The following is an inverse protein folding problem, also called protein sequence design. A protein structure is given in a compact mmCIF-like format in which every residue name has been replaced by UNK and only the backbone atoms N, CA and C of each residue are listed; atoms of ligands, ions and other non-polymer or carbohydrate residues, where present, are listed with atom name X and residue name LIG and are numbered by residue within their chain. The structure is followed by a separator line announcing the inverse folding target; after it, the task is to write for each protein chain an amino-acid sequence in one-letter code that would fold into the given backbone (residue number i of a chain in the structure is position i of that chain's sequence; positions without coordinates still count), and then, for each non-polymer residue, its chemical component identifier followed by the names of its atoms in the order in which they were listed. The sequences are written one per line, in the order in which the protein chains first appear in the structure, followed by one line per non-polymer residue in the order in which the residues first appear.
data_IF_516408993207
#
_entry.id   IF_516408993207
#
_cell.length_a   1.000
_cell.length_b   1.000
_cell.length_c   1.000
_cell.angle_alpha   90.00
_cell.angle_beta   90.00
_cell.angle_gamma   90.00
#
_symmetry.space_group_name_H-M   'P 1'
#
loop_
_entity.id
_entity.type
_entity.pdbx_description
1 polymer ?
#
# COMPACT_ATOMS: atom_id res chain seq x y z
N UNK A 1 -4.21 -6.29 -75.42
CA UNK A 1 -4.26 -5.98 -74.15
C UNK A 1 -2.74 -6.03 -73.54
N UNK A 2 -2.04 -6.67 -73.93
CA UNK A 2 -0.84 -7.60 -73.16
C UNK A 2 0.38 -6.30 -72.94
N UNK A 3 0.23 -4.72 -73.20
CA UNK A 3 1.22 -3.89 -73.23
C UNK A 3 1.28 -3.17 -72.21
N UNK A 4 0.15 -2.99 -71.41
CA UNK A 4 0.20 -2.41 -70.04
C UNK A 4 0.72 -2.79 -68.90
N UNK A 5 1.16 -4.55 -68.88
CA UNK A 5 1.53 -5.29 -67.71
C UNK A 5 2.85 -5.12 -67.47
N UNK A 6 3.85 -4.86 -68.66
CA UNK A 6 5.11 -4.93 -68.25
C UNK A 6 5.60 -3.50 -67.42
N UNK A 7 4.55 -2.39 -67.25
CA UNK A 7 4.64 -1.08 -67.09
C UNK A 7 4.65 -0.97 -65.26
N UNK A 8 4.12 -2.27 -64.82
CA UNK A 8 3.89 -2.00 -63.13
C UNK A 8 4.54 -3.08 -62.46
N UNK A 9 5.87 -3.52 -63.31
CA UNK A 9 6.74 -4.77 -62.33
C UNK A 9 8.06 -3.86 -62.80
N UNK A 10 8.14 -2.10 -62.92
CA UNK A 10 9.42 -1.21 -63.09
C UNK A 10 9.09 -0.24 -62.37
N UNK A 11 8.73 -0.08 -61.26
CA UNK A 11 8.08 0.98 -60.36
C UNK A 11 9.15 1.14 -59.20
N UNK A 12 9.66 1.86 -59.07
CA UNK A 12 10.79 1.81 -58.26
C UNK A 12 9.95 2.35 -56.78
N UNK A 13 9.95 0.86 -56.15
CA UNK A 13 10.00 1.56 -54.45
C UNK A 13 10.15 2.06 -53.90
N UNK A 14 9.18 3.52 -53.66
CA UNK A 14 9.33 4.59 -52.99
C UNK A 14 10.02 4.19 -51.17
N UNK A 15 11.18 4.69 -51.05
CA UNK A 15 11.87 4.38 -49.56
C UNK A 15 10.10 5.23 -48.58
N UNK A 16 9.47 6.04 -49.29
CA UNK A 16 8.14 6.55 -48.64
C UNK A 16 7.22 5.66 -47.83
N UNK A 17 6.85 4.57 -48.94
CA UNK A 17 5.78 3.61 -48.11
C UNK A 17 6.68 2.69 -46.96
N UNK A 18 7.94 2.59 -47.66
CA UNK A 18 8.17 1.79 -46.38
C UNK A 18 8.45 2.29 -44.73
N UNK A 19 9.16 3.31 -44.44
CA UNK A 19 8.98 4.27 -43.78
C UNK A 19 7.80 4.54 -42.66
N UNK A 20 6.35 4.05 -43.64
CA UNK A 20 5.34 4.13 -42.77
C UNK A 20 5.00 2.91 -42.48
N UNK A 21 5.22 1.87 -43.20
CA UNK A 21 5.19 0.53 -42.57
C UNK A 21 6.04 0.13 -41.14
N UNK A 22 7.38 0.37 -41.25
CA UNK A 22 8.05 0.47 -39.67
C UNK A 22 7.60 1.78 -38.99
N UNK A 23 6.75 2.81 -39.11
CA UNK A 23 6.26 3.64 -38.18
C UNK A 23 4.90 2.79 -37.71
N UNK A 24 3.94 2.41 -38.58
CA UNK A 24 2.74 1.38 -38.22
C UNK A 24 3.31 0.61 -36.98
N UNK A 25 4.13 -0.51 -37.55
CA UNK A 25 4.81 -1.66 -36.45
C UNK A 25 5.44 -1.12 -35.53
N UNK A 26 6.22 -0.41 -35.30
CA UNK A 26 6.58 0.37 -33.95
C UNK A 26 5.71 0.93 -33.26
N UNK A 27 4.83 1.32 -33.72
CA UNK A 27 3.53 2.01 -33.20
C UNK A 27 2.74 0.77 -32.44
N UNK A 28 2.47 -0.36 -33.26
CA UNK A 28 1.71 -1.09 -32.64
C UNK A 28 3.02 -2.33 -31.60
N UNK A 29 3.65 -2.52 -31.63
CA UNK A 29 4.38 -2.99 -30.56
C UNK A 29 4.88 -1.88 -29.55
N UNK A 30 4.76 -0.58 -29.39
CA UNK A 30 4.65 0.15 -28.20
C UNK A 30 3.16 -0.02 -27.53
N UNK A 31 2.23 -0.75 -27.90
CA UNK A 31 0.78 -0.46 -27.47
C UNK A 31 0.98 -2.09 -27.19
N UNK A 32 2.37 -3.12 -27.18
CA UNK A 32 2.14 -4.20 -26.70
C UNK A 32 3.12 -4.19 -25.77
N UNK A 33 3.71 -3.34 -25.24
CA UNK A 33 4.79 -2.84 -23.92
C UNK A 33 3.24 -3.34 -23.18
N UNK A 34 3.55 -3.99 -22.53
CA UNK A 34 2.06 -4.42 -21.25
C UNK A 34 2.75 -3.72 -20.16
N UNK A 35 1.82 -2.93 -19.28
CA UNK A 35 1.69 -2.97 -17.69
C UNK A 35 2.15 -4.06 -16.85
N UNK A 36 2.45 -4.96 -17.42
CA UNK A 36 3.23 -6.68 -16.89
C UNK A 36 3.87 -6.03 -15.81
N UNK A 37 4.74 -5.15 -16.03
CA UNK A 37 5.89 -3.81 -15.16
C UNK A 37 5.25 -3.17 -14.34
N UNK A 38 4.17 -2.08 -15.15
CA UNK A 38 3.22 -1.51 -14.20
C UNK A 38 3.11 -2.23 -13.00
N UNK A 39 3.72 -1.86 -11.51
CA UNK A 39 3.32 -1.64 -10.63
C UNK A 39 2.64 -3.45 -10.12
N UNK A 40 3.18 -3.92 -9.39
CA UNK A 40 2.93 -4.92 -8.89
C UNK A 40 1.75 -4.25 -7.69
N UNK A 41 0.71 -3.86 -7.84
CA UNK A 41 -0.04 -3.02 -6.66
C UNK A 41 -0.46 -4.22 -5.81
N UNK A 42 -0.27 -4.93 -4.90
CA UNK A 42 -0.73 -5.29 -3.92
C UNK A 42 -1.84 -3.89 -2.93
N UNK A 43 -3.12 -4.46 -3.66
CA UNK A 43 -4.13 -3.22 -2.79
C UNK A 43 -4.11 -3.26 -1.42
N UNK A 44 -3.55 -4.16 -0.43
CA UNK A 44 -3.45 -3.88 0.60
C UNK A 44 -2.05 -3.21 0.67
N UNK A 45 -0.75 -2.64 -0.23
CA UNK A 45 0.39 -2.20 0.06
C UNK A 45 0.41 -1.21 -0.99
N UNK A 46 -0.31 -1.09 -1.56
CA UNK A 46 0.11 0.03 -2.94
C UNK A 46 0.78 -0.43 -3.87
N UNK A 47 0.99 0.52 -4.94
CA UNK A 47 2.16 0.99 -5.76
C UNK A 47 3.51 0.40 -4.93
N UNK A 48 4.05 -0.64 -4.82
CA UNK A 48 5.74 -0.74 -4.35
C UNK A 48 6.87 -0.09 -5.67
N UNK A 49 6.35 -0.21 -6.95
CA UNK A 49 7.72 -0.54 -7.84
C UNK A 49 6.81 0.99 -9.05
N UNK A 50 6.28 1.83 -8.99
CA UNK A 50 6.41 2.85 -9.82
C UNK A 50 6.48 4.03 -8.90
N UNK A 51 7.13 4.11 -8.39
CA UNK A 51 7.88 5.48 -7.80
C UNK A 51 9.19 5.83 -7.32
N UNK A 52 9.45 6.87 -7.59
CA UNK A 52 11.31 7.25 -6.63
C UNK A 52 11.42 6.59 -5.54
N UNK A 53 12.96 6.37 -5.25
CA UNK A 53 13.05 5.42 -4.09
C UNK A 53 12.84 5.43 -2.86
N UNK A 54 12.36 7.11 -2.78
CA UNK A 54 12.03 7.63 -1.58
C UNK A 54 10.63 7.45 -1.46
N UNK A 55 9.52 7.20 -2.24
CA UNK A 55 8.55 7.13 -2.41
C UNK A 55 8.01 5.60 -1.37
N UNK A 56 8.91 4.83 -2.22
CA UNK A 56 8.45 3.09 -2.41
C UNK A 56 8.85 2.95 -0.93
N UNK A 57 10.09 3.81 0.09
CA UNK A 57 10.10 3.36 0.99
C UNK A 57 9.53 3.91 2.31
N UNK A 58 9.00 5.42 1.32
CA UNK A 58 7.68 5.58 2.22
C UNK A 58 6.19 5.17 2.59
N UNK A 59 5.70 4.50 1.42
CA UNK A 59 4.66 3.97 1.39
C UNK A 59 4.67 2.49 2.54
N UNK A 60 6.16 1.61 2.03
CA UNK A 60 6.41 0.93 2.97
C UNK A 60 6.33 0.94 4.50
N UNK A 61 7.06 1.96 4.76
CA UNK A 61 6.65 2.55 6.33
C UNK A 61 5.66 2.95 6.85
N UNK A 62 4.78 3.28 6.14
CA UNK A 62 3.40 3.36 6.66
C UNK A 62 2.81 2.19 7.23
N UNK A 63 2.58 1.73 5.80
CA UNK A 63 1.96 0.65 5.86
C UNK A 63 1.99 -1.31 6.81
N UNK A 64 3.40 -0.83 7.52
CA UNK A 64 4.26 -1.24 8.34
C UNK A 64 3.35 -0.41 9.49
N UNK A 65 3.62 0.41 9.71
CA UNK A 65 3.46 1.49 11.01
C UNK A 65 1.45 1.17 11.00
N UNK A 66 0.81 1.91 9.86
CA UNK A 66 -0.63 1.13 9.95
C UNK A 66 -0.63 -0.66 10.99
N UNK A 67 -0.04 -1.32 10.42
CA UNK A 67 -0.37 -3.06 10.70
C UNK A 67 0.00 -3.20 12.17
N UNK A 68 0.90 -2.36 12.78
CA UNK A 68 1.43 -2.20 14.40
C UNK A 68 0.61 -1.35 14.75
N UNK A 69 -0.38 -0.04 14.59
CA UNK A 69 -1.12 -0.35 14.74
C UNK A 69 -2.49 -0.95 15.81
N UNK A 70 -3.07 -1.29 14.70
CA UNK A 70 -3.78 -2.16 14.48
C UNK A 70 -3.33 -3.53 15.61
N UNK A 71 -2.34 -4.21 15.09
CA UNK A 71 -1.59 -5.11 16.38
C UNK A 71 -1.67 -4.85 17.66
N UNK A 72 -1.53 -3.23 18.39
CA UNK A 72 -1.25 -2.97 19.13
C UNK A 72 -3.14 -2.61 19.79
N UNK A 73 -3.87 -2.47 19.18
CA UNK A 73 -5.30 -2.37 19.71
C UNK A 73 -5.80 -3.92 19.85
N UNK A 74 -5.30 -5.12 19.15
CA UNK A 74 -5.68 -6.28 19.81
C UNK A 74 -5.42 -6.87 20.77
N UNK A 75 -4.19 -6.31 20.84
CA UNK A 75 -3.23 -6.84 21.77
C UNK A 75 -3.81 -6.57 23.36
N UNK A 76 -3.91 -4.90 23.45
CA UNK A 76 -4.19 -3.74 24.30
C UNK A 76 -5.90 -4.80 24.85
N UNK A 77 -6.55 -5.04 23.82
CA UNK A 77 -8.27 -5.62 24.51
C UNK A 77 -7.46 -6.95 25.24
N UNK A 78 -6.57 -8.11 24.75
CA UNK A 78 -6.37 -9.28 25.08
C UNK A 78 -6.05 -8.86 27.00
N UNK A 79 -4.87 -8.11 26.86
CA UNK A 79 -4.04 -7.68 28.10
C UNK A 79 -5.22 -6.86 29.30
N UNK A 80 -5.72 -5.78 28.49
CA UNK A 80 -6.75 -5.54 29.26
C UNK A 80 -8.10 -6.29 30.17
N UNK A 81 -8.40 -7.10 29.30
CA UNK A 81 -9.12 -7.77 29.39
C UNK A 81 -8.53 -9.30 30.63
N UNK A 82 -7.33 -9.71 30.77
CA UNK A 82 -6.41 -10.18 31.70
C UNK A 82 -6.56 -9.77 32.67
N UNK A 83 -5.99 -8.54 33.05
CA UNK A 83 -5.92 -7.48 33.97
C UNK A 83 -7.18 -7.81 34.65
N UNK A 84 -8.34 -7.46 33.77
CA UNK A 84 -9.47 -7.47 34.56
C UNK A 84 -10.22 -8.66 35.51
N UNK A 85 -9.66 -9.72 34.15
CA UNK A 85 -10.14 -11.28 35.15
C UNK A 85 -8.93 -11.27 36.14
N UNK A 86 -7.73 -10.87 36.26
CA UNK A 86 -7.12 -11.18 37.67
C UNK A 86 -7.82 -10.32 38.83
N UNK A 87 -8.44 -9.02 38.30
CA UNK A 87 -8.94 -8.22 39.31
C UNK A 87 -10.19 -8.62 39.54
N UNK A 88 -10.79 -9.13 39.26
CA UNK A 88 -12.06 -10.20 39.46
C UNK A 88 -11.60 -11.87 40.55
N UNK A 89 -10.87 -12.31 40.26
CA UNK A 89 -10.30 -13.42 40.90
C UNK A 89 -9.60 -13.51 41.84
N UNK A 90 -9.03 -12.15 42.07
CA UNK A 90 -8.48 -11.77 43.55
C UNK A 90 -9.08 -12.27 44.73
N UNK A 91 -10.48 -12.02 44.53
CA UNK A 91 -11.23 -12.35 45.65
C UNK A 91 -10.91 -11.54 47.04
N UNK A 92 -10.32 -10.36 46.92
CA UNK A 92 -10.38 -9.38 48.30
C UNK A 92 -8.70 -9.60 48.67
N UNK A 93 -7.88 -10.38 48.34
CA UNK A 93 -6.30 -10.36 48.65
C UNK A 93 -6.01 -8.84 47.67
N UNK A 94 -5.37 -7.97 48.68
CA UNK A 94 -4.35 -6.85 48.97
C UNK A 94 -3.42 -7.04 47.60
N UNK A 95 -3.13 -8.26 47.66
CA UNK A 95 -1.80 -8.37 46.82
C UNK A 95 -2.17 -8.70 45.28
N UNK A 96 -3.11 -9.13 45.29
CA UNK A 96 -3.35 -9.62 43.95
C UNK A 96 -4.17 -8.29 42.77
N UNK A 97 -4.93 -7.89 44.23
CA UNK A 97 -5.79 -6.84 43.81
C UNK A 97 -4.50 -5.92 43.10
N UNK A 98 -3.24 -5.40 43.88
CA UNK A 98 -2.70 -4.68 43.51
C UNK A 98 -1.76 -4.92 42.05
N UNK A 99 -1.60 -6.13 42.00
CA UNK A 99 -0.93 -6.64 40.87
C UNK A 99 -1.63 -6.78 39.69
N UNK A 100 -3.33 -6.84 39.88
CA UNK A 100 -4.17 -6.21 38.56
C UNK A 100 -4.46 -5.18 38.56
N UNK A 101 -4.31 -4.13 39.53
CA UNK A 101 -4.68 -2.70 39.18
C UNK A 101 -3.55 -2.40 38.16
N UNK A 102 -2.02 -2.85 38.53
CA UNK A 102 -0.96 -2.69 37.65
C UNK A 102 -0.76 -2.93 36.22
N UNK A 103 -1.04 -4.35 36.46
CA UNK A 103 -1.71 -4.56 34.61
C UNK A 103 -2.50 -3.98 33.93
N UNK A 104 -3.61 -3.66 34.55
CA UNK A 104 -5.08 -3.04 33.34
C UNK A 104 -4.00 -1.25 33.41
N UNK A 105 -3.55 -0.79 34.19
CA UNK A 105 -2.60 0.60 34.48
C UNK A 105 -1.73 0.19 33.31
N UNK A 106 -1.24 -0.40 33.08
CA UNK A 106 0.30 -0.57 32.17
C UNK A 106 -0.77 -0.90 31.04
N UNK A 107 -1.41 -1.50 30.45
CA UNK A 107 -2.80 -1.67 29.35
C UNK A 107 -3.10 -0.36 28.85
N UNK A 108 -3.57 0.46 30.05
CA UNK A 108 -4.34 1.39 29.79
C UNK A 108 -2.93 2.67 29.19
N UNK A 109 -1.75 2.45 29.80
CA UNK A 109 -0.68 3.45 29.37
C UNK A 109 -0.14 2.91 28.42
N UNK A 110 -0.31 1.74 27.98
CA UNK A 110 0.14 1.40 26.36
C UNK A 110 -0.74 1.77 25.34
N UNK A 111 -2.16 1.61 25.44
CA UNK A 111 -3.37 2.30 24.46
C UNK A 111 -3.05 3.85 24.45
N UNK A 112 -2.74 4.36 25.19
CA UNK A 112 -2.43 6.60 25.43
C UNK A 112 -1.43 6.11 25.23
N UNK A 113 -0.03 5.92 24.13
CA UNK A 113 0.63 5.83 23.79
C UNK A 113 0.41 5.64 22.63
N UNK A 114 -0.17 4.57 21.97
CA UNK A 114 -0.16 4.27 20.54
C UNK A 114 -1.17 5.24 20.10
N UNK A 115 -2.29 5.98 21.18
CA UNK A 115 -3.31 6.84 20.85
C UNK A 115 -2.50 8.26 20.38
N UNK A 116 -1.94 8.43 21.41
CA UNK A 116 -0.41 9.79 21.37
C UNK A 116 0.46 10.03 19.80
N UNK A 117 0.60 8.67 19.45
CA UNK A 117 1.46 8.26 18.42
C UNK A 117 0.86 8.44 17.56
N UNK A 118 -0.41 7.93 17.12
CA UNK A 118 -1.45 8.06 15.88
C UNK A 118 -1.46 9.83 15.50
N UNK A 119 -1.67 10.06 16.64
CA UNK A 119 -2.34 11.65 16.94
C UNK A 119 -0.61 12.76 16.65
N UNK A 120 0.11 12.16 16.82
CA UNK A 120 1.77 13.19 16.23
C UNK A 120 1.94 12.32 14.78
N UNK A 121 1.63 11.68 14.55
CA UNK A 121 1.49 10.51 12.81
C UNK A 121 0.61 11.87 11.83
N UNK A 122 -0.86 11.74 12.79
CA UNK A 122 -1.45 12.55 11.65
C UNK A 122 -1.56 14.28 11.68
N UNK A 123 -0.73 15.01 12.74
CA UNK A 123 -0.23 16.10 12.80
C UNK A 123 0.61 16.89 12.01
N UNK A 124 2.19 15.41 12.10
CA UNK A 124 2.98 15.71 10.93
C UNK A 124 2.21 15.49 9.64
N UNK A 125 1.49 14.30 9.51
CA UNK A 125 0.74 14.04 7.87
C UNK A 125 0.17 15.42 7.23
N UNK A 126 -0.64 16.34 8.21
CA UNK A 126 -1.78 17.45 7.84
C UNK A 126 -0.69 18.72 7.84
N UNK A 127 0.56 18.62 8.78
CA UNK A 127 1.59 19.84 7.86
C UNK A 127 2.26 19.66 6.29
N UNK A 128 2.59 18.31 6.42
CA UNK A 128 3.15 18.43 5.17
C UNK A 128 2.56 17.92 4.15
N UNK A 129 1.58 17.60 3.95
CA UNK A 129 0.55 17.04 3.42
C UNK A 129 0.58 15.63 2.99
N UNK A 130 0.60 14.53 3.99
CA UNK A 130 1.21 13.58 3.19
C UNK A 130 -0.05 12.41 3.57
N UNK A 131 -0.98 11.97 2.84
CA UNK A 131 -2.25 11.58 2.99
C UNK A 131 -2.42 9.77 2.90
N UNK A 132 -1.13 9.66 2.78
CA UNK A 132 -0.99 7.74 3.06
C UNK A 132 -0.50 7.97 4.82
N UNK A 133 -0.41 9.06 5.43
CA UNK A 133 0.26 8.80 6.52
C UNK A 133 -1.58 8.93 7.42
N UNK A 134 -2.89 9.44 6.94
CA UNK A 134 -3.53 10.13 7.66
C UNK A 134 -4.69 9.09 7.13
N UNK A 135 -4.88 8.35 6.50
CA UNK A 135 -5.77 7.57 6.08
C UNK A 135 -5.44 6.11 7.00
N UNK A 136 -5.97 5.88 8.00
CA UNK A 136 -6.23 4.44 8.64
C UNK A 136 -7.00 2.97 7.84
N UNK A 137 -7.01 3.22 6.79
CA UNK A 137 -8.18 2.72 6.00
C UNK A 137 -7.51 1.49 5.14
N UNK A 138 -7.36 0.55 5.68
CA UNK A 138 -7.24 -0.72 4.60
C UNK A 138 -8.37 -1.09 3.56
N UNK A 139 -7.99 -0.39 2.59
CA UNK A 139 -8.73 -1.14 1.51
C UNK A 139 -8.77 -2.25 0.66
N UNK A 140 -9.68 -3.34 0.90
CA UNK A 140 -9.07 -4.46 0.39
C UNK A 140 -10.22 -4.46 -0.84
N UNK A 141 -9.06 -5.19 -1.81
CA UNK A 141 -10.14 -4.89 -3.11
C UNK A 141 -11.46 -5.76 -3.23
N UNK A 142 -12.22 -5.06 -3.99
CA UNK A 142 -13.32 -5.92 -4.70
C UNK A 142 -12.74 -7.37 -5.35
N UNK A 143 -13.33 -8.51 -4.40
CA UNK A 143 -13.16 -9.66 -5.53
C UNK A 143 -13.84 -9.61 -6.87
N UNK A 144 -12.84 -10.45 -7.78
CA UNK A 144 -13.44 -10.31 -9.13
C UNK A 144 -14.43 -10.55 -9.31
#
# INVERSE_FOLDING_TARGET
MIHKESQLWNKPYSPLHFRKLTAILAAVSLRFVSPVFAAIENPAIGSIGSGDAGTAAATLFANIWKAIVVIAGIAFIIYFAWGALSWLTSGGDKAKVEEAREKISNATIGLILVAASVAITTTIGLLFDIDFLTNLTFEFPEAP
#
